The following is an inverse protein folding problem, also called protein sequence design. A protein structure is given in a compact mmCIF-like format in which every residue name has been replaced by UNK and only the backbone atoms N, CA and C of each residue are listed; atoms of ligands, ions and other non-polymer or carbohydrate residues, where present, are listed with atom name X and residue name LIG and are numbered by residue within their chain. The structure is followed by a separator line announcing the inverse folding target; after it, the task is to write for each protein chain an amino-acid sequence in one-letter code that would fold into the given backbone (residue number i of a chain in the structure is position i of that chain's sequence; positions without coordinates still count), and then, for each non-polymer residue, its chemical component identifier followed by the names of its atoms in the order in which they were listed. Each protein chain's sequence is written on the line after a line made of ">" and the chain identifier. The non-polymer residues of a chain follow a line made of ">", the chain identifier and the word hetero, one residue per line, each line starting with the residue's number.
data_IF_390022090324
#
_entry.id   IF_390022090324
#
_cell.length_a   1.000
_cell.length_b   1.000
_cell.length_c   1.000
_cell.angle_alpha   90.00
_cell.angle_beta   90.00
_cell.angle_gamma   90.00
#
_symmetry.space_group_name_H-M   'P 1'
#
loop_
_entity.id
_entity.type
_entity.pdbx_description
1 polymer ?
#
# COMPACT_ATOMS: atom_id res chain seq x y z
N UNK A 1 19.47 -14.72 16.63
CA UNK A 1 18.25 -13.90 17.74
C UNK A 1 17.49 -14.70 17.72
N UNK A 2 17.17 -14.96 19.18
CA UNK A 2 15.86 -15.70 19.75
C UNK A 2 14.44 -14.77 19.33
N UNK A 3 13.25 -15.75 19.01
CA UNK A 3 12.12 -15.17 19.14
C UNK A 3 11.14 -15.69 20.22
N UNK A 4 10.86 -14.82 20.66
CA UNK A 4 9.46 -14.86 22.18
C UNK A 4 8.18 -14.98 21.98
N UNK A 5 7.70 -15.72 22.42
CA UNK A 5 5.95 -15.29 22.09
C UNK A 5 5.45 -15.69 23.66
N UNK A 6 4.63 -14.44 24.15
CA UNK A 6 4.27 -14.16 25.46
C UNK A 6 5.30 -15.05 26.57
N UNK A 7 6.39 -14.43 26.93
CA UNK A 7 7.99 -14.57 27.31
C UNK A 7 8.29 -15.94 27.28
N UNK A 8 8.25 -16.73 26.37
CA UNK A 8 8.65 -18.13 26.06
C UNK A 8 8.96 -18.07 24.57
N UNK A 9 10.37 -18.81 24.30
CA UNK A 9 11.44 -19.20 23.35
C UNK A 9 10.73 -20.00 22.70
N UNK A 10 10.31 -19.47 21.56
CA UNK A 10 9.72 -20.45 20.52
C UNK A 10 10.26 -20.30 19.29
N UNK A 11 11.57 -20.07 19.25
CA UNK A 11 12.35 -19.92 18.15
C UNK A 11 13.60 -19.34 17.83
N UNK A 12 14.59 -19.58 17.26
CA UNK A 12 15.89 -18.51 16.85
C UNK A 12 15.79 -18.42 14.99
N UNK A 13 16.43 -16.90 14.70
CA UNK A 13 16.61 -16.66 13.61
C UNK A 13 18.47 -16.97 13.11
N UNK A 14 18.69 -17.84 13.11
CA UNK A 14 20.55 -17.60 12.48
C UNK A 14 20.27 -17.18 10.91
N UNK A 15 22.13 -16.56 11.00
CA UNK A 15 22.11 -16.00 9.61
C UNK A 15 22.05 -17.43 8.70
N UNK A 16 22.03 -16.89 7.16
CA UNK A 16 22.46 -18.00 6.72
C UNK A 16 23.89 -17.85 5.75
N UNK A 17 24.33 -17.09 5.67
CA UNK A 17 25.53 -16.74 5.22
C UNK A 17 26.18 -15.45 5.94
N UNK A 18 27.80 -15.60 6.41
CA UNK A 18 28.88 -15.06 6.89
C UNK A 18 29.04 -13.78 6.24
N UNK A 19 29.01 -13.26 4.80
CA UNK A 19 30.05 -12.53 4.00
C UNK A 19 28.32 -11.61 3.70
N UNK A 20 27.08 -12.57 3.94
CA UNK A 20 25.94 -11.93 3.05
C UNK A 20 25.04 -10.77 4.26
N UNK A 21 24.88 -9.87 4.13
CA UNK A 21 24.47 -8.43 4.89
C UNK A 21 22.90 -8.98 4.90
N UNK A 22 22.47 -9.02 3.66
CA UNK A 22 21.01 -9.75 3.10
C UNK A 22 20.31 -10.44 3.83
N UNK A 23 21.21 -11.86 4.63
CA UNK A 23 20.83 -12.96 5.02
C UNK A 23 21.46 -12.64 6.31
N UNK A 24 21.43 -11.60 7.09
CA UNK A 24 21.67 -11.31 8.61
C UNK A 24 20.52 -11.85 9.34
N UNK A 25 20.14 -12.22 10.46
CA UNK A 25 19.19 -12.84 10.75
C UNK A 25 17.75 -11.86 11.63
N UNK A 26 18.62 -10.67 11.35
CA UNK A 26 17.43 -9.37 11.55
C UNK A 26 16.96 -9.31 9.94
N UNK A 27 17.25 -8.98 9.45
CA UNK A 27 16.90 -9.03 7.62
C UNK A 27 16.25 -10.07 7.77
N UNK A 28 16.26 -11.69 7.78
CA UNK A 28 15.47 -12.82 7.53
C UNK A 28 14.24 -12.68 8.91
N UNK A 29 14.21 -11.93 10.21
CA UNK A 29 13.14 -11.97 10.41
C UNK A 29 12.32 -10.83 10.00
N UNK A 30 12.79 -9.44 9.47
CA UNK A 30 12.11 -8.66 8.70
C UNK A 30 10.85 -9.32 7.57
N UNK A 31 11.90 -9.96 6.17
CA UNK A 31 11.18 -10.96 5.43
C UNK A 31 10.15 -11.78 5.92
N UNK A 32 10.43 -12.20 7.07
CA UNK A 32 9.42 -13.40 7.64
C UNK A 32 8.35 -12.79 8.30
N UNK A 33 8.01 -11.31 8.62
CA UNK A 33 7.50 -10.72 9.25
C UNK A 33 6.52 -9.99 7.95
N UNK A 34 7.12 -9.18 6.99
CA UNK A 34 6.43 -9.48 5.86
C UNK A 34 5.67 -10.27 5.45
N UNK A 35 6.37 -11.72 5.15
CA UNK A 35 6.05 -13.06 4.34
C UNK A 35 4.48 -13.25 4.92
N UNK A 36 4.54 -13.36 6.22
CA UNK A 36 3.60 -13.72 7.62
C UNK A 36 1.93 -12.78 7.54
N UNK A 37 2.46 -11.52 7.90
CA UNK A 37 1.59 -10.75 7.64
C UNK A 37 0.83 -10.05 6.21
N UNK A 38 1.47 -10.47 5.15
CA UNK A 38 0.88 -10.58 3.76
C UNK A 38 0.20 -11.71 3.49
N UNK A 39 0.82 -12.87 3.89
CA UNK A 39 -0.33 -14.23 3.89
C UNK A 39 -1.44 -14.20 4.55
N UNK A 40 -0.92 -13.66 5.69
CA UNK A 40 -2.68 -13.99 7.15
C UNK A 40 -3.71 -12.72 6.33
N UNK A 41 -2.91 -11.54 5.32
CA UNK A 41 -4.23 -10.51 4.70
C UNK A 41 -4.85 -11.47 3.47
N UNK A 42 -3.89 -12.23 2.33
CA UNK A 42 -4.59 -13.16 1.54
C UNK A 42 -5.71 -13.91 2.21
N UNK A 43 -4.93 -14.84 3.14
CA UNK A 43 -6.28 -16.07 4.34
C UNK A 43 -7.19 -15.15 4.50
N UNK A 44 -7.44 -13.99 4.86
CA UNK A 44 -8.50 -13.45 5.38
C UNK A 44 -9.28 -12.78 3.81
N UNK A 45 -8.81 -12.36 2.63
CA UNK A 45 -9.12 -11.74 1.58
C UNK A 45 -9.89 -13.19 1.32
N UNK A 46 -9.20 -14.58 0.92
CA UNK A 46 -9.86 -15.43 0.07
C UNK A 46 -11.17 -15.87 1.39
N UNK A 47 -10.86 -15.77 2.31
CA UNK A 47 -11.94 -16.76 3.15
C UNK A 47 -13.35 -14.96 2.63
N UNK A 48 -13.22 -14.25 2.83
CA UNK A 48 -14.51 -12.96 2.41
C UNK A 48 -14.63 -12.88 1.03
N UNK A 49 -13.52 -13.15 0.13
CA UNK A 49 -14.13 -13.41 -1.46
C UNK A 49 -14.70 -14.53 -1.74
N UNK A 50 -14.68 -15.75 -0.74
CA UNK A 50 -15.16 -17.10 -1.40
C UNK A 50 -14.39 -17.58 -2.38
N UNK A 51 -13.06 -17.52 -2.53
CA UNK A 51 -12.13 -18.86 -3.64
C UNK A 51 -11.22 -19.24 -3.37
N UNK A 52 -10.96 -20.30 -3.72
CA UNK A 52 -9.80 -21.03 -3.01
C UNK A 52 -8.62 -20.42 -3.19
N UNK A 53 -7.01 -20.77 -2.76
CA UNK A 53 -6.02 -20.44 -3.45
C UNK A 53 -5.63 -20.71 -4.35
N UNK A 54 -6.40 -22.01 -5.14
CA UNK A 54 -5.69 -22.55 -6.18
C UNK A 54 -6.48 -22.12 -7.18
N UNK A 55 -7.25 -20.86 -6.91
CA UNK A 55 -8.05 -20.11 -8.17
C UNK A 55 -7.35 -19.20 -8.30
N UNK A 56 -6.08 -18.72 -7.61
CA UNK A 56 -5.63 -17.66 -7.77
C UNK A 56 -4.45 -17.71 -8.84
N UNK A 57 -4.28 -16.69 -9.80
CA UNK A 57 -3.54 -16.60 -11.03
C UNK A 57 -1.80 -16.43 -10.99
N UNK A 58 -2.03 -15.05 -10.64
CA UNK A 58 -0.76 -14.10 -10.08
C UNK A 58 -0.96 -13.38 -8.86
N UNK A 59 -0.25 -13.06 -8.00
CA UNK A 59 0.29 -12.45 -7.14
C UNK A 59 1.12 -11.13 -7.00
N UNK A 60 0.78 -9.66 -7.20
CA UNK A 60 1.29 -8.87 -6.83
C UNK A 60 1.93 -8.49 -5.91
N UNK A 61 3.17 -8.49 -5.42
CA UNK A 61 4.10 -7.85 -3.71
C UNK A 61 3.54 -6.36 -3.86
N UNK A 62 3.12 -6.02 -3.05
CA UNK A 62 3.46 -4.06 -2.93
C UNK A 62 3.97 -4.10 -0.98
N UNK A 63 4.40 -4.63 -0.96
CA UNK A 63 5.91 -4.58 0.53
C UNK A 63 6.60 -3.38 -0.14
N UNK A 64 7.27 -3.21 1.33
CA UNK A 64 8.49 -1.94 1.16
C UNK A 64 9.71 -3.03 1.11
N UNK A 65 9.79 -4.42 1.85
CA UNK A 65 10.67 -5.13 2.37
C UNK A 65 10.98 -5.97 0.91
N UNK A 66 12.13 -5.41 0.59
CA UNK A 66 13.42 -6.04 -0.21
C UNK A 66 14.01 -7.56 -0.33
N UNK A 67 13.78 -8.64 -0.67
CA UNK A 67 14.00 -9.83 -0.57
C UNK A 67 15.07 -10.19 -1.40
N UNK A 68 15.89 -11.26 -0.99
CA UNK A 68 16.91 -12.00 -2.13
C UNK A 68 18.82 -11.83 -0.94
N UNK A 69 19.29 -12.82 -2.03
CA UNK A 69 20.67 -12.16 -1.37
C UNK A 69 21.31 -11.47 -2.06
N UNK A 70 22.66 -11.16 -2.08
CA UNK A 70 23.96 -10.38 -2.42
C UNK A 70 23.63 -10.17 -4.23
N UNK A 71 23.33 -11.41 -4.32
CA UNK A 71 23.39 -11.37 -6.26
C UNK A 71 22.01 -10.93 -6.56
N UNK A 72 21.12 -11.46 -5.88
CA UNK A 72 19.51 -11.53 -6.28
C UNK A 72 18.52 -10.24 -5.26
N UNK A 73 19.57 -9.05 -5.21
CA UNK A 73 18.74 -7.83 -4.00
C UNK A 73 17.97 -7.34 -4.64
N UNK A 74 16.30 -7.98 -4.20
CA UNK A 74 15.16 -7.42 -4.61
C UNK A 74 14.04 -8.51 -5.24
N UNK A 75 15.21 -9.37 -6.06
CA UNK A 75 14.67 -10.39 -6.97
C UNK A 75 14.08 -11.62 -6.28
N UNK A 76 14.19 -11.75 -4.70
CA UNK A 76 13.56 -13.03 -3.73
C UNK A 76 12.27 -13.13 -4.00
N UNK A 77 11.36 -12.73 -5.00
CA UNK A 77 10.17 -12.53 -4.92
C UNK A 77 9.17 -13.00 -3.91
N UNK A 78 8.91 -12.04 -3.18
CA UNK A 78 8.17 -11.77 -2.09
C UNK A 78 6.60 -12.44 -2.29
N UNK A 79 6.00 -11.80 -3.31
CA UNK A 79 4.70 -12.20 -3.91
C UNK A 79 4.91 -13.91 -3.88
N UNK A 80 5.78 -14.88 -4.71
CA UNK A 80 6.00 -16.03 -4.83
C UNK A 80 6.10 -16.51 -3.27
N UNK A 81 6.26 -16.06 -2.27
CA UNK A 81 6.76 -16.83 -1.01
C UNK A 81 5.38 -16.29 -0.27
N UNK A 82 4.17 -15.67 -0.92
CA UNK A 82 3.72 -15.61 0.47
C UNK A 82 1.96 -16.20 -0.47
N UNK A 83 2.01 -16.54 -1.65
CA UNK A 83 1.85 -17.57 -2.66
C UNK A 83 1.86 -18.94 -2.01
N UNK A 84 3.45 -19.21 -2.24
CA UNK A 84 3.68 -20.68 -1.43
C UNK A 84 3.33 -20.93 -0.10
N UNK A 85 2.82 -19.76 0.84
CA UNK A 85 2.58 -20.13 2.62
C UNK A 85 1.08 -20.06 2.64
N UNK A 86 0.25 -19.33 1.48
CA UNK A 86 -1.25 -19.54 1.13
C UNK A 86 -1.60 -20.93 0.66
N UNK A 87 -0.91 -21.70 0.09
CA UNK A 87 -1.52 -22.46 -1.11
C UNK A 87 -1.75 -22.54 -2.01
N UNK A 88 -1.17 -21.45 -2.45
CA UNK A 88 -1.71 -20.70 -4.27
C UNK A 88 -0.87 -21.50 -5.36
N UNK A 89 -0.82 -23.03 -5.67
CA UNK A 89 -0.34 -24.03 -6.28
C UNK A 89 -0.03 -23.51 -7.57
N UNK A 90 -1.13 -22.75 -8.22
CA UNK A 90 -1.44 -22.28 -9.68
C UNK A 90 -0.70 -21.22 -10.35
N UNK A 91 0.06 -20.06 -9.02
CA UNK A 91 -0.20 -18.54 -8.72
C UNK A 91 1.20 -18.75 -9.43
N UNK A 92 1.96 -17.65 -10.47
CA UNK A 92 3.36 -16.78 -9.94
C UNK A 92 2.83 -15.81 -9.64
N UNK A 93 3.78 -14.78 -9.93
CA UNK A 93 3.84 -13.67 -8.90
C UNK A 93 5.49 -12.40 -9.20
N UNK A 94 5.18 -11.46 -9.31
CA UNK A 94 6.19 -10.94 -9.31
C UNK A 94 6.02 -9.19 -8.10
N UNK A 95 7.23 -8.77 -7.91
CA UNK A 95 6.95 -7.48 -6.85
C UNK A 95 6.78 -6.51 -7.03
N UNK A 96 6.11 -5.60 -6.64
CA UNK A 96 6.45 -3.88 -7.29
C UNK A 96 7.29 -2.94 -5.79
N UNK A 97 7.68 -2.66 -6.61
CA UNK A 97 9.17 -1.84 -5.57
C UNK A 97 8.39 0.13 -5.50
N UNK A 98 7.86 0.59 -5.27
CA UNK A 98 7.62 2.32 -4.59
C UNK A 98 6.97 2.55 -3.44
N UNK A 99 7.56 1.86 -2.45
CA UNK A 99 7.29 2.49 -1.54
C UNK A 99 6.29 2.32 -0.63
N UNK A 100 5.41 3.74 -0.23
CA UNK A 100 3.86 3.90 0.20
C UNK A 100 3.13 3.63 -0.91
N UNK A 101 3.69 4.32 -2.27
CA UNK A 101 2.47 4.15 -3.10
C UNK A 101 2.95 2.63 -3.91
N UNK A 102 3.06 2.05 -3.30
CA UNK A 102 3.51 0.40 -3.94
C UNK A 102 2.41 -0.02 -4.09
N UNK A 103 0.86 0.30 -3.58
CA UNK A 103 -0.16 -0.72 -3.75
C UNK A 103 -1.18 0.23 -4.74
N UNK A 104 -0.92 1.31 -4.89
CA UNK A 104 -1.42 2.07 -6.15
C UNK A 104 -0.95 1.23 -7.89
N UNK A 105 0.28 1.22 -7.16
CA UNK A 105 1.16 1.15 -8.79
C UNK A 105 0.75 -0.73 -9.09
N UNK A 106 0.94 -1.08 -7.99
CA UNK A 106 0.32 -3.07 -7.64
C UNK A 106 -1.66 -3.33 -8.52
N UNK A 107 -1.90 -2.42 -7.81
CA UNK A 107 -3.53 -2.07 -8.07
C UNK A 107 -4.03 -2.24 -9.52
N UNK A 108 -3.39 -1.23 -10.17
CA UNK A 108 -3.37 -0.43 -11.43
C UNK A 108 -2.29 -1.70 -12.52
N UNK A 109 -1.22 -2.31 -11.81
CA UNK A 109 -0.91 -3.72 -12.90
C UNK A 109 -1.46 -4.40 -12.48
N UNK A 110 -2.59 -4.62 -11.69
CA UNK A 110 -3.44 -6.15 -11.73
C UNK A 110 -4.48 -6.06 -12.91
N UNK A 111 -4.99 -4.76 -12.44
CA UNK A 111 -6.02 -4.19 -13.49
C UNK A 111 -5.80 -4.27 -15.05
N UNK A 112 -4.73 -3.90 -14.92
CA UNK A 112 -4.21 -4.23 -16.59
C UNK A 112 -3.99 -5.07 -16.84
N UNK A 113 -3.37 -6.12 -16.11
CA UNK A 113 -3.39 -8.24 -16.83
C UNK A 113 -4.49 -8.61 -16.76
N UNK A 114 -5.72 -8.18 -15.90
CA UNK A 114 -6.97 -8.71 -15.80
C UNK A 114 -8.26 -7.95 -16.96
N UNK A 115 -7.62 -6.93 -17.47
CA UNK A 115 -7.97 -5.89 -18.35
C UNK A 115 -7.54 -6.39 -20.45
N UNK A 116 -6.52 -6.98 -20.05
CA UNK A 116 -5.69 -7.35 -21.17
C UNK A 116 -6.04 -8.96 -21.27
N UNK A 117 -6.94 -9.90 -20.31
CA UNK A 117 -7.48 -11.50 -20.26
C UNK A 117 -5.91 -11.84 -20.14
N UNK A 118 -4.49 -11.49 -19.57
CA UNK A 118 -3.44 -12.08 -19.26
C UNK A 118 -3.65 -13.23 -18.06
N UNK A 119 -4.78 -12.70 -17.13
CA UNK A 119 -4.80 -13.25 -15.82
C UNK A 119 -6.46 -13.55 -15.27
N UNK A 120 -6.74 -14.18 -14.69
CA UNK A 120 -8.60 -13.92 -14.28
C UNK A 120 -8.95 -13.33 -13.01
N UNK A 121 -7.93 -14.19 -12.08
CA UNK A 121 -7.89 -13.94 -11.07
C UNK A 121 -6.11 -13.66 -10.14
N UNK A 122 -6.13 -11.94 -10.38
CA UNK A 122 -4.61 -11.38 -9.78
C UNK A 122 -5.12 -10.70 -8.46
N UNK A 123 -4.08 -11.24 -6.85
CA UNK A 123 -4.20 -11.08 -6.16
C UNK A 123 -3.40 -9.66 -5.43
N UNK A 124 -3.23 -8.40 -5.29
CA UNK A 124 -2.27 -7.75 -4.72
C UNK A 124 -2.23 -7.78 -3.20
N UNK A 125 -1.25 -7.99 -2.70
CA UNK A 125 -0.76 -8.43 -1.28
C UNK A 125 0.62 -7.58 -0.92
N UNK A 126 0.35 -6.58 0.27
CA UNK A 126 1.38 -6.14 0.96
C UNK A 126 1.66 -6.62 2.61
N UNK A 127 2.77 -7.04 2.67
CA UNK A 127 2.60 -7.31 4.52
C UNK A 127 3.35 -6.13 4.98
N UNK A 128 3.61 -6.01 6.47
CA UNK A 128 4.07 -4.81 7.01
C UNK A 128 5.94 -4.70 6.36
N UNK A 129 6.30 -3.95 7.40
CA UNK A 129 7.79 -3.65 7.31
C UNK A 129 8.27 -3.47 8.81
N UNK A 130 9.15 -4.66 9.29
CA UNK A 130 10.20 -4.42 10.74
C UNK A 130 10.35 -3.06 10.98
N UNK A 131 11.27 -2.52 9.70
CA UNK A 131 12.11 -1.03 9.91
C UNK A 131 11.30 -0.22 10.16
N UNK A 132 9.80 -0.31 9.44
CA UNK A 132 8.67 1.07 10.21
C UNK A 132 8.28 1.04 11.56
N UNK A 133 8.05 0.07 12.30
CA UNK A 133 8.13 -0.38 13.49
C UNK A 133 8.49 0.38 14.70
N UNK A 134 7.53 1.95 15.23
CA UNK A 134 8.74 2.45 16.44
C UNK A 134 9.61 3.78 15.62
N UNK A 135 9.38 3.85 14.35
CA UNK A 135 10.27 4.84 13.30
C UNK A 135 10.23 6.03 14.26
N UNK A 136 9.32 6.71 14.52
CA UNK A 136 9.12 7.95 15.10
C UNK A 136 8.74 7.83 16.72
N UNK A 137 9.70 6.48 17.45
CA UNK A 137 9.21 6.54 19.02
C UNK A 137 9.76 7.53 20.09
N UNK A 138 11.02 8.56 19.32
CA UNK A 138 11.56 9.43 19.92
C UNK A 138 10.43 10.60 20.11
N UNK A 139 9.93 10.87 19.35
CA UNK A 139 8.66 12.01 19.55
C UNK A 139 7.93 11.64 20.56
N UNK A 140 7.43 10.17 20.75
CA UNK A 140 6.39 9.81 21.26
C UNK A 140 7.04 9.67 22.90
N UNK A 141 8.03 9.52 22.99
CA UNK A 141 8.79 9.48 24.53
C UNK A 141 8.87 10.47 25.11
N UNK A 142 9.45 11.78 24.11
CA UNK A 142 9.70 13.08 24.62
C UNK A 142 8.22 13.25 25.05
N UNK A 143 7.19 13.05 24.77
CA UNK A 143 6.09 13.65 25.06
C UNK A 143 5.33 12.73 26.24
N UNK A 144 5.98 11.60 26.69
CA UNK A 144 5.52 10.64 27.67
C UNK A 144 4.39 10.13 27.48
N UNK A 145 4.52 9.46 26.14
CA UNK A 145 3.35 8.74 24.95
C UNK A 145 4.00 7.42 25.35
N UNK A 146 3.23 5.88 25.05
CA UNK A 146 3.19 4.69 24.95
C UNK A 146 3.86 4.95 23.37
N UNK A 147 4.78 3.92 22.62
CA UNK A 147 5.22 3.84 21.83
C UNK A 147 4.16 3.42 20.20
N UNK A 148 3.15 4.62 19.87
CA UNK A 148 2.20 4.20 18.99
C UNK A 148 2.17 3.14 17.38
N UNK A 149 3.64 3.16 17.01
CA UNK A 149 3.83 2.42 16.02
C UNK A 149 4.05 1.16 15.83
N UNK A 150 3.85 0.81 17.66
CA UNK A 150 4.41 -0.86 17.73
C UNK A 150 3.18 -1.93 17.08
N UNK A 151 2.87 -1.98 15.85
CA UNK A 151 1.88 -2.27 15.20
C UNK A 151 2.58 -2.55 13.40
N UNK A 152 2.44 -3.97 13.25
CA UNK A 152 2.79 -4.41 11.71
C UNK A 152 1.33 -4.72 11.31
N UNK A 153 0.83 -4.42 10.27
CA UNK A 153 -0.77 -4.22 9.50
C UNK A 153 0.06 -5.37 8.04
N UNK A 154 -0.98 -5.80 7.48
CA UNK A 154 -1.17 -6.00 5.92
C UNK A 154 -2.28 -6.20 5.07
N UNK A 155 -2.28 -6.01 3.95
CA UNK A 155 -3.13 -5.72 2.98
C UNK A 155 -3.27 -6.30 1.57
N UNK A 156 -4.79 -6.79 1.72
CA UNK A 156 -4.60 -7.60 0.47
C UNK A 156 -6.10 -6.95 -0.59
N UNK A 157 -5.52 -7.45 -1.86
CA UNK A 157 -6.71 -6.82 -2.98
C UNK A 157 -7.18 -8.12 -4.16
N UNK A 158 -7.94 -8.67 -4.05
CA UNK A 158 -8.51 -9.62 -5.21
C UNK A 158 -8.98 -8.55 -6.31
N UNK A 159 -8.63 -8.48 -7.49
CA UNK A 159 -8.76 -8.33 -8.75
C UNK A 159 -8.63 -8.95 -10.16
N UNK A 160 -10.41 -8.82 -10.41
CA UNK A 160 -10.94 -10.48 -11.17
C UNK A 160 -11.78 -9.28 -12.41
N UNK A 161 -12.32 -10.07 -13.30
CA UNK A 161 -13.35 -9.38 -14.71
C UNK A 161 -14.54 -8.51 -13.76
N UNK A 162 -14.74 -8.06 -14.70
CA UNK A 162 -16.24 -7.20 -13.90
C UNK A 162 -17.25 -8.44 -13.55
N UNK A 163 -17.70 -8.35 -12.35
CA UNK A 163 -18.62 -9.27 -11.58
C UNK A 163 -20.11 -8.78 -11.31
N UNK A 164 -20.16 -7.46 -11.78
CA UNK A 164 -21.53 -6.67 -12.23
C UNK A 164 -22.02 -6.31 -10.40
N UNK A 165 -20.92 -6.58 -9.51
CA UNK A 165 -21.45 -6.40 -8.23
C UNK A 165 -20.24 -5.32 -7.50
N UNK A 166 -19.20 -5.70 -7.45
CA UNK A 166 -17.88 -5.44 -6.97
C UNK A 166 -17.45 -4.14 -6.84
N UNK A 167 -16.81 -3.12 -6.39
CA UNK A 167 -16.40 -1.49 -7.50
C UNK A 167 -15.75 -1.67 -8.74
N UNK A 168 -15.41 -1.21 -9.69
CA UNK A 168 -14.93 -1.25 -10.42
C UNK A 168 -13.84 -0.16 -10.84
N UNK A 169 -12.76 -0.79 -11.49
CA UNK A 169 -11.32 0.06 -11.76
C UNK A 169 -11.48 1.14 -12.96
N UNK A 170 -11.26 1.87 -12.91
CA UNK A 170 -11.60 3.07 -14.11
C UNK A 170 -10.29 3.44 -14.51
N UNK A 171 -9.65 2.31 -15.29
CA UNK A 171 -8.59 2.38 -16.00
C UNK A 171 -8.16 3.29 -16.90
N UNK A 172 -9.36 4.24 -17.71
CA UNK A 172 -9.05 5.13 -18.65
C UNK A 172 -9.28 6.35 -17.57
N UNK A 173 -9.19 6.22 -16.14
CA UNK A 173 -9.33 7.28 -15.38
C UNK A 173 -7.45 7.94 -14.34
N UNK A 174 -6.58 6.67 -15.09
CA UNK A 174 -5.34 6.58 -14.56
C UNK A 174 -4.51 8.37 -14.60
N UNK A 175 -4.55 9.05 -13.56
CA UNK A 175 -3.39 9.71 -13.16
C UNK A 175 -1.97 9.44 -13.60
N UNK A 176 -1.04 10.38 -14.34
CA UNK A 176 0.10 10.03 -14.06
C UNK A 176 0.99 11.48 -13.78
N UNK A 177 1.87 11.16 -12.73
CA UNK A 177 2.81 12.11 -13.32
C UNK A 177 4.06 12.13 -13.88
N UNK A 178 4.24 12.98 -14.86
CA UNK A 178 5.81 12.84 -15.87
C UNK A 178 7.15 12.93 -14.88
N UNK A 179 7.90 12.47 -15.15
CA UNK A 179 9.53 12.82 -14.53
C UNK A 179 9.93 13.93 -15.18
N UNK A 180 9.48 14.48 -16.01
CA UNK A 180 9.86 16.29 -16.53
C UNK A 180 9.18 17.29 -16.05
N UNK A 181 8.04 16.73 -15.02
CA UNK A 181 7.40 17.96 -15.01
C UNK A 181 7.70 18.90 -13.31
N UNK A 182 8.87 17.53 -12.82
CA UNK A 182 9.28 18.70 -11.54
C UNK A 182 8.30 18.10 -9.96
N UNK A 183 8.63 18.64 -8.79
CA UNK A 183 8.05 18.95 -8.01
C UNK A 183 7.42 19.77 -7.28
N UNK A 184 6.66 20.44 -8.13
CA UNK A 184 5.66 21.52 -6.88
C UNK A 184 4.50 20.49 -6.84
N UNK A 185 3.52 20.45 -5.55
CA UNK A 185 2.32 20.01 -5.20
C UNK A 185 1.72 20.08 -6.02
N UNK A 186 1.30 21.19 -6.59
CA UNK A 186 -0.23 21.73 -7.47
C UNK A 186 0.12 21.15 -8.61
N UNK A 187 0.88 20.87 -9.33
CA UNK A 187 1.50 20.56 -10.45
C UNK A 187 1.32 18.66 -10.84
N UNK A 188 1.73 18.20 -9.71
CA UNK A 188 1.36 16.74 -9.40
C UNK A 188 -0.09 16.45 -9.03
N UNK A 189 -0.72 17.67 -8.20
CA UNK A 189 -2.04 17.40 -7.75
C UNK A 189 -2.56 17.26 -9.22
N UNK A 190 -2.61 18.22 -10.33
CA UNK A 190 -3.42 18.39 -11.45
C UNK A 190 -2.63 17.19 -12.13
N UNK A 191 -2.06 16.57 -12.52
CA UNK A 191 -1.45 15.79 -13.55
C UNK A 191 -2.21 14.35 -12.49
N UNK A 192 -2.67 13.77 -11.33
CA UNK A 192 -2.70 12.52 -11.13
C UNK A 192 -4.60 12.55 -10.51
N UNK A 193 -4.90 14.09 -10.86
CA UNK A 193 -6.55 14.41 -10.72
C UNK A 193 -7.29 15.14 -11.59
N UNK A 194 -6.74 16.53 -11.97
CA UNK A 194 -7.33 17.16 -12.73
C UNK A 194 -7.82 16.13 -14.15
N UNK A 195 -5.89 16.17 -14.64
CA UNK A 195 -5.74 15.77 -15.87
C UNK A 195 -6.36 14.28 -16.45
N UNK A 196 -6.27 13.26 -15.19
CA UNK A 196 -7.57 12.05 -15.66
C UNK A 196 -9.13 12.63 -15.34
N UNK A 197 -9.39 12.87 -14.60
CA UNK A 197 -10.92 13.37 -14.59
C UNK A 197 -11.19 14.01 -15.46
N UNK A 198 -10.38 14.88 -16.29
CA UNK A 198 -11.39 15.98 -17.60
C UNK A 198 -10.99 14.76 -18.49
N UNK A 199 -10.27 13.74 -18.45
CA UNK A 199 -10.27 13.07 -19.82
C UNK A 199 -11.26 11.83 -19.70
N UNK A 200 -12.16 12.03 -19.02
CA UNK A 200 -13.40 10.94 -18.56
C UNK A 200 -14.49 11.87 -18.70
N UNK A 201 -14.49 13.13 -18.48
CA UNK A 201 -15.46 14.02 -18.21
C UNK A 201 -15.95 14.32 -17.30
N UNK A 202 -15.61 14.43 -16.33
CA UNK A 202 -15.59 14.11 -14.75
C UNK A 202 -14.64 15.43 -14.09
N UNK A 203 -15.79 16.44 -13.18
CA UNK A 203 -14.72 17.31 -12.58
C UNK A 203 -14.61 16.25 -10.87
N UNK A 204 -13.81 17.04 -10.19
CA UNK A 204 -13.23 16.91 -8.62
C UNK A 204 -15.07 17.11 -7.80
N UNK A 205 -15.89 17.31 -7.81
CA UNK A 205 -16.95 17.63 -7.67
C UNK A 205 -18.13 16.23 -7.72
N UNK A 206 -17.67 15.28 -8.69
CA UNK A 206 -18.21 14.42 -9.13
C UNK A 206 -17.54 13.26 -8.42
N UNK A 207 -16.82 13.09 -8.00
CA UNK A 207 -15.68 12.16 -6.77
C UNK A 207 -16.32 12.36 -5.57
N UNK A 208 -17.45 11.31 -5.08
CA UNK A 208 -17.74 11.24 -3.36
C UNK A 208 -16.99 11.15 -2.60
N UNK A 209 -15.55 10.25 -2.63
CA UNK A 209 -14.70 9.94 -1.73
C UNK A 209 -13.37 10.55 -2.36
N UNK A 210 -12.13 11.17 -1.88
CA UNK A 210 -11.04 10.79 -2.28
C UNK A 210 -10.42 10.05 -0.62
N UNK A 211 -9.23 8.95 -1.39
CA UNK A 211 -8.47 8.72 -0.70
C UNK A 211 -7.04 9.22 -0.85
N UNK A 212 -6.30 9.52 -0.02
CA UNK A 212 -4.90 10.18 -0.23
C UNK A 212 -4.06 8.92 0.41
N UNK A 213 -3.01 9.69 1.17
CA UNK A 213 -2.20 9.25 2.13
C UNK A 213 -2.66 8.91 3.55
N UNK A 214 -3.33 7.91 4.05
CA UNK A 214 -4.69 7.65 5.19
C UNK A 214 -3.54 7.58 6.20
N UNK A 215 -2.58 8.15 6.36
CA UNK A 215 -1.87 8.08 7.90
C UNK A 215 -2.82 8.24 8.80
N UNK A 216 -2.79 8.04 9.87
CA UNK A 216 -3.57 7.95 11.02
C UNK A 216 -3.56 8.96 11.84
N UNK A 217 -3.97 10.41 11.99
CA UNK A 217 -3.59 11.66 12.46
C UNK A 217 -2.83 11.58 14.24
N UNK A 218 -3.64 10.61 14.69
CA UNK A 218 -3.43 10.25 16.35
C UNK A 218 -2.62 9.64 16.68
N UNK A 219 -1.34 9.11 15.56
CA UNK A 219 -0.10 8.54 15.24
C UNK A 219 1.15 9.38 14.96
N UNK A 220 0.27 10.62 14.13
CA UNK A 220 1.55 11.45 13.30
C UNK A 220 1.64 12.95 14.25
N UNK A 221 0.66 13.53 14.60
CA UNK A 221 0.53 14.47 15.35
C UNK A 221 1.56 14.64 16.39
N UNK A 222 1.51 13.49 17.33
CA UNK A 222 2.24 13.24 18.79
C UNK A 222 3.56 13.16 17.49
N UNK A 223 3.96 12.04 16.92
CA UNK A 223 4.87 12.37 16.06
C UNK A 223 5.67 13.78 15.49
N UNK A 224 4.98 14.93 15.85
CA UNK A 224 5.32 15.89 14.99
C UNK A 224 5.32 15.89 13.84
N UNK A 225 5.05 15.01 12.78
CA UNK A 225 4.35 14.60 11.23
C UNK A 225 3.27 15.63 10.67
N UNK A 226 2.23 15.81 11.72
CA UNK A 226 1.31 16.87 11.55
C UNK A 226 0.05 15.49 11.07
N UNK A 227 -1.10 16.38 10.47
CA UNK A 227 -2.20 15.49 9.67
C UNK A 227 -2.06 15.99 8.48
N UNK A 228 -1.48 14.42 8.05
CA UNK A 228 -1.29 14.37 6.41
C UNK A 228 -2.82 14.68 5.58
N UNK A 229 -3.29 13.43 5.79
CA UNK A 229 -4.73 13.44 5.01
C UNK A 229 -5.50 14.99 4.88
N UNK A 230 -5.49 15.68 6.49
CA UNK A 230 -6.44 17.02 6.35
C UNK A 230 -5.76 17.98 5.29
N UNK A 231 -4.08 17.68 5.20
CA UNK A 231 -3.34 18.80 4.62
C UNK A 231 -3.85 18.80 2.94
N UNK A 232 -3.81 17.16 2.58
CA UNK A 232 -3.92 17.18 1.41
C UNK A 232 -5.71 16.88 0.85
N UNK A 233 -6.33 17.00 1.56
CA UNK A 233 -7.77 17.12 1.32
C UNK A 233 -8.09 19.03 1.01
N UNK A 234 -7.50 20.00 1.79
CA UNK A 234 -6.97 21.07 1.79
C UNK A 234 -6.49 21.73 0.28
N UNK A 235 -5.57 21.10 -0.01
CA UNK A 235 -4.71 20.96 -1.42
C UNK A 235 -5.48 20.37 -2.57
N UNK A 236 -6.38 20.33 -2.50
CA UNK A 236 -7.32 19.52 -3.75
C UNK A 236 -8.26 20.36 -3.45
N UNK A 237 -9.05 20.68 -2.58
CA UNK A 237 -9.69 21.56 -2.38
C UNK A 237 -9.35 23.42 -3.21
N UNK A 238 -8.24 23.34 -2.70
CA UNK A 238 -8.06 24.76 -3.20
C UNK A 238 -7.57 24.74 -4.35
N UNK A 239 -6.93 23.47 -5.23
CA UNK A 239 -7.04 23.11 -6.40
C UNK A 239 -8.32 22.77 -7.50
N UNK A 240 -9.28 22.79 -6.70
CA UNK A 240 -10.84 22.59 -7.53
C UNK A 240 -11.07 23.82 -7.29
N UNK A 241 -10.68 24.70 -6.68
CA UNK A 241 -11.41 26.39 -6.32
C UNK A 241 -10.45 27.22 -7.26
N UNK A 242 -9.39 27.16 -7.74
CA UNK A 242 -8.15 27.30 -8.44
C UNK A 242 -8.83 27.32 -10.32
N UNK A 243 -9.67 26.03 -10.29
CA UNK A 243 -10.02 25.10 -11.91
C UNK A 243 -11.14 25.44 -11.56
N UNK A 244 -11.91 26.73 -11.01
CA UNK A 244 -13.44 27.16 -11.16
C UNK A 244 -14.47 26.03 -10.49
N UNK A 245 -13.98 25.23 -10.34
CA UNK A 245 -15.26 23.73 -9.79
C UNK A 245 -16.01 24.10 -8.60
N UNK A 246 -15.43 25.06 -7.65
CA UNK A 246 -16.21 24.93 -6.07
C UNK A 246 -15.87 27.06 -6.41
N UNK A 247 -16.11 27.74 -5.40
CA UNK A 247 -15.46 28.90 -4.82
C UNK A 247 -14.78 28.64 -3.39
N UNK A 248 -13.95 29.76 -3.31
CA UNK A 248 -12.69 29.58 -2.15
C UNK A 248 -13.23 29.31 -0.78
N UNK A 249 -14.69 29.82 -0.75
CA UNK A 249 -15.62 29.63 0.36
C UNK A 249 -16.27 28.38 0.56
N UNK A 250 -16.09 27.40 0.08
CA UNK A 250 -16.29 25.92 -0.01
C UNK A 250 -15.09 25.09 0.40
N UNK A 251 -14.05 25.55 0.35
CA UNK A 251 -13.10 24.62 1.06
C UNK A 251 -13.27 23.60 1.93
N UNK A 252 -13.67 24.21 2.77
CA UNK A 252 -13.86 23.43 4.17
C UNK A 252 -15.14 22.15 4.08
N UNK A 253 -16.06 22.69 3.47
CA UNK A 253 -16.99 21.75 3.14
C UNK A 253 -16.77 20.92 2.06
N UNK A 254 -15.77 21.10 1.32
CA UNK A 254 -15.43 20.15 0.21
C UNK A 254 -14.30 19.26 0.97
N UNK A 255 -13.53 19.48 1.92
CA UNK A 255 -12.70 18.70 2.92
C UNK A 255 -13.80 17.73 3.84
N UNK A 256 -14.40 18.34 4.22
CA UNK A 256 -15.42 17.74 5.09
C UNK A 256 -15.98 16.50 4.36
N UNK A 257 -16.83 16.77 3.23
CA UNK A 257 -17.70 15.96 2.46
C UNK A 257 -17.13 14.65 1.66
N UNK A 258 -15.73 15.26 0.90
CA UNK A 258 -15.27 14.57 0.23
C UNK A 258 -13.79 13.79 0.74
N UNK A 259 -13.93 14.20 1.63
CA UNK A 259 -12.53 13.69 2.38
C UNK A 259 -12.55 12.47 2.93
N UNK A 260 -11.96 11.55 3.48
CA UNK A 260 -11.67 10.64 4.72
C UNK A 260 -10.95 10.31 5.27
N UNK A 261 -11.58 10.28 6.74
CA UNK A 261 -10.52 9.78 8.26
C UNK A 261 -9.60 9.28 8.23
N UNK A 262 -8.15 9.61 8.01
CA UNK A 262 -6.73 8.71 7.82
C UNK A 262 -6.66 8.30 8.96
#
# INVERSE_FOLDING_TARGET
>A
MPVYFQGKLVGSLRRDHDNDDTLKSLVLMENLIAKASGSLAMLHLFKRAGITPADVDFVLDCTETAIGDRYNRGGGSMSKAMAEMCGCVNATGSDVRAFCCAPNHAIISAAGMVAAGIFENVVVAGGGCMAKVGMKFAAHLKHNMPILEDVVAGIAFLVTKDDGVSPVLRLDAVGKHDVGAGSPQQAILASLILKPLARVGMKMTDIDKYATEMHNPEITLPAGSGDTPSINYKTMAALAALDKQIDRTEIEKFVKERGMPG
#
